data_IF_350884568454
#
_entry.id   IF_350884568454
#
_cell.length_a   1.000
_cell.length_b   1.000
_cell.length_c   1.000
_cell.angle_alpha   90.00
_cell.angle_beta   90.00
_cell.angle_gamma   90.00
#
_symmetry.space_group_name_H-M   'P 1'
#
loop_
_entity.id
_entity.type
_entity.pdbx_description
1 polymer ?
#
# COMPACT_ATOMS: atom_id res chain seq x y z
N UNK A 1 2.06 20.46 1.44
CA UNK A 1 1.24 20.25 2.62
C UNK A 1 0.78 19.15 2.16
N UNK A 2 0.58 18.35 2.21
CA UNK A 2 -0.73 16.50 2.18
C UNK A 2 -1.79 17.17 2.90
N UNK A 3 -2.60 17.15 2.19
CA UNK A 3 -4.41 17.58 3.28
C UNK A 3 -4.68 15.84 3.76
N UNK A 4 -4.23 15.94 4.70
CA UNK A 4 -4.38 14.30 5.63
C UNK A 4 -5.90 14.80 6.41
N UNK A 5 -6.70 14.10 5.62
CA UNK A 5 -8.07 14.03 6.45
C UNK A 5 -8.14 13.37 7.02
N UNK A 6 -9.13 13.41 8.20
CA UNK A 6 -9.15 12.71 9.21
C UNK A 6 -10.89 12.07 9.46
N UNK A 7 -11.07 11.01 9.37
CA UNK A 7 -12.20 10.75 9.30
C UNK A 7 -12.61 9.59 10.89
N UNK A 8 -13.32 10.62 11.92
CA UNK A 8 -13.45 9.53 12.96
C UNK A 8 -14.87 8.72 12.76
N UNK A 9 -14.28 7.01 12.70
CA UNK A 9 -15.22 6.14 12.70
C UNK A 9 -15.68 5.81 13.85
N UNK A 10 -16.97 5.47 14.00
CA UNK A 10 -18.17 5.16 14.64
C UNK A 10 -17.77 3.58 14.65
N UNK A 11 -17.23 2.56 15.33
CA UNK A 11 -16.93 1.02 15.43
C UNK A 11 -16.46 0.83 16.55
N UNK A 12 -17.08 -0.75 17.17
CA UNK A 12 -16.90 -1.00 18.20
C UNK A 12 -15.11 -1.44 18.48
N UNK A 13 -14.77 -1.96 19.48
CA UNK A 13 -13.17 -2.25 19.85
C UNK A 13 -12.85 -3.17 19.15
N UNK A 14 -13.73 -4.39 18.09
CA UNK A 14 -13.48 -5.72 17.76
C UNK A 14 -13.08 -4.80 16.50
N UNK A 15 -13.76 -4.39 15.77
CA UNK A 15 -13.87 -3.39 14.47
C UNK A 15 -12.79 -3.07 14.03
N UNK A 16 -12.69 -1.79 15.62
CA UNK A 16 -11.79 -1.38 14.94
C UNK A 16 -10.23 -0.97 15.20
N UNK A 17 -9.94 -2.81 15.44
CA UNK A 17 -8.97 -3.34 15.92
C UNK A 17 -8.09 -3.83 14.44
N UNK A 18 -9.38 -4.63 13.84
CA UNK A 18 -9.15 -5.11 12.31
C UNK A 18 -9.01 -3.92 11.42
N UNK A 19 -9.90 -2.92 11.55
CA UNK A 19 -9.51 -1.68 10.27
C UNK A 19 -8.14 -1.56 11.03
N UNK A 20 -7.94 -1.23 12.13
CA UNK A 20 -5.86 -0.54 12.24
C UNK A 20 -4.59 -2.00 11.78
N UNK A 21 -4.94 -3.23 11.67
CA UNK A 21 -4.54 -4.14 10.96
C UNK A 21 -4.79 -3.82 9.69
N UNK A 22 -5.67 -3.96 8.86
CA UNK A 22 -5.63 -3.56 7.54
C UNK A 22 -5.17 -2.31 7.28
N UNK A 23 -5.73 -1.14 7.71
CA UNK A 23 -4.75 -0.10 7.25
C UNK A 23 -3.09 -0.17 7.23
N UNK A 24 -2.50 -0.76 8.80
CA UNK A 24 -1.38 -1.05 8.18
C UNK A 24 -0.52 -1.98 7.30
N UNK A 25 -1.44 -3.00 7.07
CA UNK A 25 -0.84 -4.38 5.79
C UNK A 25 -1.39 -3.52 5.00
N UNK A 26 -2.32 -2.30 4.35
CA UNK A 26 -2.71 -1.98 3.54
C UNK A 26 -1.54 -1.04 2.60
N UNK A 27 -0.65 -0.08 3.82
CA UNK A 27 0.14 1.15 4.20
C UNK A 27 1.42 0.37 3.26
N UNK A 28 1.65 -0.88 4.03
CA UNK A 28 2.73 -1.65 3.98
C UNK A 28 2.78 -2.02 2.45
N UNK A 29 1.47 -2.58 2.10
CA UNK A 29 1.83 -3.45 0.69
C UNK A 29 1.99 -1.91 -0.84
N UNK A 30 1.23 -1.01 0.06
CA UNK A 30 1.49 -0.11 -0.88
C UNK A 30 2.90 0.65 -1.02
N UNK A 31 3.60 1.04 -0.01
CA UNK A 31 4.78 1.23 -0.28
C UNK A 31 5.86 -0.22 -0.69
N UNK A 32 5.41 -1.28 -0.41
CA UNK A 32 6.41 -2.19 -1.24
C UNK A 32 6.66 -2.40 -2.40
N UNK A 33 5.22 -2.41 -2.79
CA UNK A 33 5.02 -2.22 -4.37
C UNK A 33 5.36 -0.72 -5.14
N UNK A 34 5.20 0.63 -4.81
CA UNK A 34 5.90 1.98 -4.71
C UNK A 34 7.12 1.51 -5.11
N UNK A 35 7.71 0.98 -4.49
CA UNK A 35 9.14 0.64 -4.27
C UNK A 35 9.99 -0.17 -5.42
N UNK A 36 9.19 -1.31 -5.50
CA UNK A 36 9.50 -1.80 -6.83
C UNK A 36 9.15 -1.10 -8.19
N UNK A 37 8.14 -0.50 -8.51
CA UNK A 37 7.90 -0.20 -9.22
C UNK A 37 9.10 1.18 -9.60
N UNK A 38 9.62 1.81 -8.72
CA UNK A 38 10.43 3.01 -8.87
C UNK A 38 11.67 2.34 -8.98
N UNK A 39 11.77 1.57 -8.66
CA UNK A 39 13.43 0.98 -8.95
C UNK A 39 13.46 0.05 -10.28
N UNK A 40 12.49 -0.43 -10.76
CA UNK A 40 12.30 -0.84 -12.29
C UNK A 40 12.28 0.40 -13.18
N UNK A 41 11.55 1.92 -12.76
CA UNK A 41 12.01 2.84 -13.52
C UNK A 41 12.92 3.25 -13.42
N UNK A 42 13.69 3.39 -12.56
CA UNK A 42 15.07 3.45 -12.60
C UNK A 42 16.13 2.92 -13.91
N UNK A 43 16.01 1.71 -13.48
CA UNK A 43 16.87 0.89 -14.04
C UNK A 43 16.36 0.59 -15.89
N UNK A 44 15.31 0.17 -16.09
CA UNK A 44 14.91 0.12 -17.81
C UNK A 44 14.09 1.05 -18.12
N UNK A 45 13.62 2.47 -17.62
CA UNK A 45 13.32 3.65 -17.78
C UNK A 45 11.68 3.25 -17.91
N UNK A 46 11.04 2.21 -18.02
CA UNK A 46 9.85 2.15 -18.24
C UNK A 46 9.26 1.84 -16.97
N UNK A 47 7.69 1.85 -16.96
CA UNK A 47 6.82 1.20 -15.54
C UNK A 47 6.80 -0.12 -15.70
N UNK A 48 6.83 -0.74 -14.19
CA UNK A 48 6.51 -2.14 -14.23
C UNK A 48 5.03 -1.98 -14.35
N UNK A 49 4.66 -3.20 -14.97
CA UNK A 49 3.37 -3.84 -15.40
C UNK A 49 2.26 -4.19 -13.91
N UNK A 50 1.33 -4.05 -14.00
CA UNK A 50 0.58 -4.58 -12.39
C UNK A 50 0.55 -6.29 -12.38
N UNK A 51 0.50 -6.64 -13.18
CA UNK A 51 0.56 -8.33 -13.28
C UNK A 51 2.37 -8.66 -12.36
N UNK A 52 3.19 -7.89 -13.11
CA UNK A 52 4.41 -8.46 -13.10
C UNK A 52 4.70 -7.61 -11.31
N UNK A 53 3.87 -6.44 -10.59
CA UNK A 53 3.76 -6.32 -9.38
C UNK A 53 3.26 -7.07 -8.85
N UNK A 54 2.51 -8.19 -8.80
CA UNK A 54 1.61 -8.55 -7.94
C UNK A 54 2.42 -9.99 -7.88
N UNK A 55 2.82 -10.85 -9.03
CA UNK A 55 3.53 -11.55 -8.74
C UNK A 55 5.57 -11.49 -8.09
N UNK A 56 5.67 -10.39 -8.14
CA UNK A 56 6.67 -9.72 -6.92
C UNK A 56 6.33 -9.96 -5.83
N UNK A 57 5.20 -9.42 -5.43
CA UNK A 57 4.44 -9.42 -3.73
C UNK A 57 3.91 -10.08 -3.06
N UNK A 58 3.47 -11.38 -4.52
CA UNK A 58 2.57 -12.36 -3.81
C UNK A 58 3.56 -13.74 -2.79
N UNK A 59 4.97 -13.33 -2.44
CA UNK A 59 5.33 -14.45 -1.90
C UNK A 59 5.21 -14.40 -0.44
#
# INVERSE_FOLDING_TARGET
>A
MYKTQKNHIRCDKQTYRVLRVLCRLSKNLYNYALYHVRQHYFKTQEYLRYESVYHLLKG
#
